data_IF_639810977796
#
_entry.id   IF_639810977796
#
_cell.length_a   1.000
_cell.length_b   1.000
_cell.length_c   1.000
_cell.angle_alpha   90.00
_cell.angle_beta   90.00
_cell.angle_gamma   90.00
#
_symmetry.space_group_name_H-M   'P 1'
#
loop_
_entity.id
_entity.type
_entity.pdbx_description
1 polymer ?
#
# COMPACT_ATOMS: atom_id res chain seq x y z
N UNK A 1 33.59 -43.19 2.39
CA UNK A 1 33.74 -41.98 3.04
C UNK A 1 31.98 -41.25 1.50
N UNK A 2 30.99 -40.92 2.15
CA UNK A 2 30.52 -40.49 1.30
C UNK A 2 29.46 -39.28 2.06
N UNK A 3 29.94 -38.09 1.62
CA UNK A 3 29.48 -36.63 1.94
C UNK A 3 27.82 -36.75 1.49
N UNK A 4 26.93 -37.31 2.37
CA UNK A 4 25.39 -36.95 2.23
C UNK A 4 25.67 -35.53 2.36
N UNK A 5 25.65 -34.38 0.82
CA UNK A 5 25.48 -32.77 0.97
C UNK A 5 23.55 -32.59 1.68
N UNK A 6 23.51 -32.18 2.54
CA UNK A 6 21.93 -32.12 3.00
C UNK A 6 21.32 -30.48 2.59
N UNK A 7 20.79 -30.22 1.45
CA UNK A 7 20.82 -29.27 0.95
C UNK A 7 19.63 -28.90 1.39
N UNK A 8 19.66 -27.72 2.50
CA UNK A 8 18.12 -27.20 3.21
C UNK A 8 17.64 -26.52 2.18
N UNK A 9 16.60 -26.75 1.88
CA UNK A 9 15.39 -25.66 1.09
C UNK A 9 15.01 -25.11 2.33
N UNK A 10 15.64 -23.88 2.44
CA UNK A 10 14.67 -22.92 3.04
C UNK A 10 13.65 -22.17 2.22
N UNK A 11 12.50 -22.71 2.10
CA UNK A 11 11.51 -22.26 1.76
C UNK A 11 11.42 -20.96 2.59
N UNK A 12 11.53 -19.81 1.51
CA UNK A 12 11.30 -18.20 2.10
C UNK A 12 9.59 -18.09 2.40
N UNK A 13 8.86 -18.56 4.05
CA UNK A 13 8.48 -18.46 4.28
C UNK A 13 7.83 -16.85 4.58
N UNK A 14 6.92 -16.38 3.34
CA UNK A 14 7.00 -15.29 3.71
C UNK A 14 6.17 -14.92 5.34
N UNK A 15 6.90 -13.80 6.16
CA UNK A 15 6.27 -14.30 7.26
C UNK A 15 5.12 -13.36 7.27
N UNK A 16 4.04 -14.44 7.82
CA UNK A 16 2.28 -14.11 7.81
C UNK A 16 2.38 -13.08 9.11
N UNK A 17 2.74 -12.14 8.75
CA UNK A 17 2.23 -10.70 10.42
C UNK A 17 1.02 -9.91 9.79
N UNK A 18 0.92 -10.06 8.22
CA UNK A 18 -0.37 -9.36 7.85
C UNK A 18 -1.31 -10.33 7.67
N UNK A 19 -1.81 -10.74 8.67
CA UNK A 19 -3.27 -11.53 8.16
C UNK A 19 -4.32 -10.58 7.75
N UNK A 20 -4.22 -10.25 6.45
CA UNK A 20 -5.21 -9.63 6.14
C UNK A 20 -6.00 -10.51 5.42
N UNK A 21 -6.64 -11.45 6.88
CA UNK A 21 -7.96 -12.02 7.23
C UNK A 21 -8.89 -11.44 5.62
N UNK A 22 -9.49 -12.51 4.38
CA UNK A 22 -9.85 -12.31 3.46
C UNK A 22 -11.38 -11.13 3.35
N UNK A 23 -10.36 -9.96 3.33
CA UNK A 23 -11.51 -9.13 3.76
C UNK A 23 -12.39 -8.64 2.54
N UNK A 24 -13.14 -8.84 2.25
CA UNK A 24 -14.36 -8.17 0.78
C UNK A 24 -13.95 -6.94 0.56
N UNK A 25 -13.69 -6.39 -0.52
CA UNK A 25 -13.86 -5.16 -1.22
C UNK A 25 -15.19 -4.60 -0.53
N UNK A 26 -16.32 -4.60 0.36
CA UNK A 26 -17.41 -4.26 0.75
C UNK A 26 -16.58 -3.80 2.19
N UNK A 27 -16.06 -5.15 3.01
CA UNK A 27 -15.59 -4.58 4.40
C UNK A 27 -14.82 -3.79 4.86
N UNK A 28 -13.85 -3.80 3.32
CA UNK A 28 -12.54 -2.45 3.80
C UNK A 28 -12.97 -0.99 3.38
N UNK A 29 -14.12 -1.16 2.40
CA UNK A 29 -15.06 0.13 2.16
C UNK A 29 -15.70 0.38 3.70
N UNK A 30 -16.08 -0.53 4.32
CA UNK A 30 -17.48 -0.28 5.66
C UNK A 30 -15.78 0.19 6.82
N UNK A 31 -14.86 -0.18 6.69
CA UNK A 31 -13.99 0.04 7.86
C UNK A 31 -12.56 1.26 7.18
N UNK A 32 -13.05 2.04 5.94
CA UNK A 32 -11.90 2.80 5.99
C UNK A 32 -13.14 4.50 6.09
N UNK A 33 -11.96 5.22 6.37
CA UNK A 33 -12.91 6.43 6.59
C UNK A 33 -13.06 7.00 5.23
N UNK A 34 -11.76 7.14 4.22
CA UNK A 34 -11.85 7.44 2.90
C UNK A 34 -11.49 6.06 1.96
N UNK A 35 -12.19 6.47 0.58
CA UNK A 35 -12.11 5.43 -0.20
C UNK A 35 -11.61 6.17 -1.14
N UNK A 36 -10.35 6.63 -2.46
CA UNK A 36 -10.56 6.94 -3.45
C UNK A 36 -9.24 5.97 -4.52
N UNK A 37 -9.67 6.60 -5.87
CA UNK A 37 -8.51 6.46 -6.71
C UNK A 37 -7.67 7.69 -7.04
N UNK A 38 -6.13 7.35 -7.30
CA UNK A 38 -5.86 8.16 -7.49
C UNK A 38 -4.18 8.29 -8.38
N UNK A 39 -2.98 8.93 -8.29
CA UNK A 39 -2.00 9.05 -8.83
C UNK A 39 -0.91 9.27 -7.80
N UNK A 40 -0.09 8.52 -7.41
CA UNK A 40 1.49 8.66 -6.56
C UNK A 40 1.98 9.58 -6.82
N UNK A 41 2.32 10.85 -6.42
CA UNK A 41 2.62 12.01 -7.28
C UNK A 41 4.12 12.34 -6.12
N UNK A 42 4.56 11.75 -5.26
CA UNK A 42 5.41 12.10 -4.15
C UNK A 42 5.32 10.98 -3.48
N UNK A 43 6.69 10.40 -2.86
CA UNK A 43 6.69 9.54 -1.99
C UNK A 43 7.95 9.64 -1.28
N UNK A 44 8.24 9.95 0.08
CA UNK A 44 9.18 10.10 0.82
C UNK A 44 9.42 9.24 1.72
N UNK A 45 10.59 8.33 2.26
CA UNK A 45 10.37 7.34 3.08
C UNK A 45 11.50 8.09 4.60
N UNK A 46 11.02 7.97 6.04
CA UNK A 46 11.28 8.33 6.79
C UNK A 46 11.08 8.02 8.12
N UNK A 47 12.48 7.35 9.05
CA UNK A 47 11.90 6.66 10.35
C UNK A 47 11.11 5.54 10.72
N UNK A 48 11.69 4.59 9.04
CA UNK A 48 10.67 3.18 9.15
C UNK A 48 8.74 3.74 8.49
N UNK A 49 8.52 4.72 8.19
CA UNK A 49 7.48 4.97 7.66
C UNK A 49 7.70 5.72 6.47
N UNK A 50 7.06 5.35 5.60
CA UNK A 50 6.81 6.07 3.92
C UNK A 50 5.63 6.95 4.19
N UNK A 51 5.65 8.11 3.35
CA UNK A 51 4.92 8.82 3.37
C UNK A 51 4.51 9.53 1.82
N UNK A 52 3.45 9.22 1.57
CA UNK A 52 3.18 8.79 0.09
C UNK A 52 2.03 10.00 -0.37
N UNK A 53 2.13 10.88 -0.92
CA UNK A 53 1.13 12.47 -1.66
C UNK A 53 0.47 11.47 -3.07
N UNK A 54 -0.62 11.61 -3.01
CA UNK A 54 -1.43 10.57 -4.18
C UNK A 54 -2.28 12.46 -4.42
N UNK A 55 -2.43 12.33 -5.72
CA UNK A 55 -3.29 13.40 -6.30
C UNK A 55 -4.63 12.51 -6.99
N UNK A 56 -5.55 12.84 -6.15
CA UNK A 56 -7.17 12.31 -6.25
C UNK A 56 -7.59 12.34 -6.81
N UNK A 57 -8.31 11.75 -7.88
CA UNK A 57 -9.00 11.60 -9.23
C UNK A 57 -10.20 11.05 -8.65
N UNK A 58 -10.38 10.40 -8.08
CA UNK A 58 -11.92 9.90 -7.92
C UNK A 58 -11.88 9.61 -6.72
N UNK A 59 -12.87 10.19 -5.78
CA UNK A 59 -13.38 9.80 -4.52
C UNK A 59 -14.34 8.53 -4.58
N UNK A 60 -14.54 7.56 -3.65
CA UNK A 60 -15.45 6.92 -3.75
C UNK A 60 -16.69 6.60 -1.95
N UNK A 61 -15.49 7.46 -1.07
CA UNK A 61 -16.01 7.40 0.07
C UNK A 61 -15.26 8.46 0.94
N UNK A 62 -15.98 9.48 1.75
CA UNK A 62 -14.73 10.53 2.42
C UNK A 62 -15.26 11.92 2.14
N UNK A 63 -14.38 12.77 2.60
CA UNK A 63 -14.78 13.88 2.40
C UNK A 63 -13.75 14.26 0.91
N UNK A 64 -14.51 15.68 0.21
CA UNK A 64 -13.62 15.73 -1.02
C UNK A 64 -12.69 16.58 -0.98
N UNK A 65 -11.60 15.98 -1.39
CA UNK A 65 -9.96 16.07 -1.37
C UNK A 65 -9.44 16.30 -2.51
N UNK A 66 -8.65 17.50 -3.35
CA UNK A 66 -7.80 16.75 -4.82
C UNK A 66 -6.46 16.62 -4.45
N UNK A 67 -5.97 16.40 -3.09
CA UNK A 67 -4.68 15.56 -2.60
C UNK A 67 -4.72 15.35 -1.15
N UNK A 68 -3.92 14.10 -1.25
CA UNK A 68 -4.03 13.37 -0.01
C UNK A 68 -2.64 13.01 0.31
N UNK A 69 -2.20 12.78 1.76
CA UNK A 69 -0.98 12.58 2.22
C UNK A 69 -1.20 10.99 3.02
N UNK A 70 -0.75 10.09 2.88
CA UNK A 70 -0.91 8.47 3.52
C UNK A 70 0.01 8.58 4.10
N UNK A 71 0.32 7.87 5.53
CA UNK A 71 1.30 7.26 6.39
C UNK A 71 1.35 5.58 6.00
N UNK A 72 1.98 4.87 5.90
CA UNK A 72 2.37 3.68 5.86
C UNK A 72 3.26 2.74 6.52
N UNK A 73 3.80 2.00 6.92
CA UNK A 73 4.49 1.08 7.34
C UNK A 73 5.72 0.91 6.13
N UNK A 74 7.14 1.24 6.52
CA UNK A 74 8.18 1.19 4.94
C UNK A 74 8.62 -0.36 4.78
N UNK A 75 7.92 -0.91 5.53
CA UNK A 75 8.39 -2.51 5.28
C UNK A 75 7.37 -3.27 5.13
N UNK A 76 6.90 -4.11 3.90
CA UNK A 76 6.03 -5.20 3.65
C UNK A 76 5.94 -6.23 4.42
N UNK A 77 6.79 -6.82 5.52
CA UNK A 77 6.70 -7.46 6.70
C UNK A 77 6.13 -7.03 7.75
N UNK A 78 5.50 -5.60 8.11
CA UNK A 78 4.91 -4.65 8.23
C UNK A 78 3.54 -4.01 8.13
N UNK A 79 3.31 -5.06 6.75
CA UNK A 79 2.22 -4.41 6.25
C UNK A 79 1.98 -2.92 6.07
N UNK A 80 3.37 -2.54 5.26
CA UNK A 80 3.55 -1.78 4.32
C UNK A 80 3.21 -1.36 2.90
N UNK A 81 2.46 -0.53 2.21
CA UNK A 81 2.29 -0.03 1.03
C UNK A 81 3.73 0.64 0.33
N UNK A 82 4.48 -0.16 -0.68
CA UNK A 82 5.65 0.14 -1.25
C UNK A 82 4.66 1.20 -2.45
N UNK A 83 4.80 2.25 -2.51
CA UNK A 83 4.35 2.93 -3.54
C UNK A 83 5.52 3.72 -4.11
N UNK A 84 5.05 3.80 -5.76
CA UNK A 84 5.93 4.10 -6.59
C UNK A 84 5.68 5.66 -7.30
N UNK A 85 6.60 6.33 -7.72
CA UNK A 85 5.75 7.33 -8.71
C UNK A 85 6.69 6.95 -9.94
N UNK A 86 5.76 7.65 -10.99
CA UNK A 86 4.13 8.22 -10.94
C UNK A 86 3.74 6.08 -11.17
N UNK A 87 2.52 6.38 -10.03
CA UNK A 87 1.88 4.62 -9.90
C UNK A 87 0.27 5.37 -9.77
N UNK A 88 -0.54 4.67 -10.59
CA UNK A 88 -1.73 4.80 -10.27
C UNK A 88 -2.35 3.81 -8.61
N UNK A 89 -3.33 3.98 -8.42
CA UNK A 89 -4.05 3.57 -6.85
C UNK A 89 -5.24 3.68 -6.60
N UNK A 90 -5.79 2.64 -6.12
CA UNK A 90 -6.91 2.46 -5.51
C UNK A 90 -6.99 2.09 -3.65
N UNK A 91 -7.13 3.27 -3.16
CA UNK A 91 -6.50 2.89 -1.38
C UNK A 91 -7.54 3.33 -0.80
N UNK A 92 -7.60 2.43 0.36
CA UNK A 92 -8.93 2.88 1.46
C UNK A 92 -7.93 3.29 2.69
N UNK A 93 -8.44 4.42 3.71
CA UNK A 93 -7.01 5.15 4.27
C UNK A 93 -7.99 5.34 5.75
N UNK A 94 -7.36 4.95 7.26
CA UNK A 94 -8.08 5.25 8.01
C UNK A 94 -8.10 6.56 8.64
N UNK A 95 -8.28 7.48 9.28
CA UNK A 95 -8.07 8.46 9.91
C UNK A 95 -7.43 8.05 11.78
N UNK A 96 -6.06 8.99 11.38
CA UNK A 96 -5.42 8.57 12.93
C UNK A 96 -5.78 9.97 13.36
N UNK A 97 -6.37 10.84 14.12
CA UNK A 97 -5.96 11.99 14.39
C UNK A 97 -6.20 12.59 13.04
N UNK A 98 -4.60 13.70 13.04
CA UNK A 98 -4.69 14.27 11.90
C UNK A 98 -3.95 13.56 10.59
N UNK A 99 -3.62 12.40 10.97
CA UNK A 99 -2.45 11.97 9.44
C UNK A 99 -3.95 10.41 8.87
N UNK A 100 -3.20 10.64 7.88
CA UNK A 100 -4.19 9.27 7.17
C UNK A 100 -3.40 8.33 6.88
N UNK A 101 -3.89 6.67 7.66
CA UNK A 101 -3.04 6.14 7.08
C UNK A 101 -3.48 4.56 6.94
N UNK A 102 -2.88 4.25 5.65
CA UNK A 102 -3.33 2.80 4.85
C UNK A 102 -2.11 1.58 5.15
N UNK A 103 -2.34 0.42 4.89
CA UNK A 103 -1.27 -0.55 4.83
C UNK A 103 -2.17 -1.56 4.07
N UNK A 104 -1.35 -2.44 3.28
CA UNK A 104 -1.17 -3.94 2.88
C UNK A 104 -2.66 -4.13 2.50
N UNK A 105 -3.82 -4.14 4.00
CA UNK A 105 -5.04 -4.87 3.80
C UNK A 105 -6.20 -4.01 3.30
N UNK A 106 -5.18 -3.14 3.02
CA UNK A 106 -6.40 -1.47 2.49
C UNK A 106 -6.01 -0.92 1.28
N UNK A 107 -5.42 -1.65 0.75
CA UNK A 107 -4.74 -1.15 -0.84
C UNK A 107 -5.57 -2.27 -1.84
N UNK A 108 -6.55 -1.91 -2.47
CA UNK A 108 -7.48 -1.89 -3.45
C UNK A 108 -6.39 -2.48 -4.94
N UNK A 109 -6.05 -1.60 -4.87
CA UNK A 109 -4.99 -1.81 -6.61
C UNK A 109 -3.76 -0.88 -6.51
N UNK A 110 -2.57 -1.78 -6.56
CA UNK A 110 -1.45 -0.80 -6.83
C UNK A 110 -0.95 -1.20 -8.24
N UNK A 111 -0.87 -0.21 -9.37
CA UNK A 111 -0.66 -0.25 -10.83
C UNK A 111 0.27 0.24 -11.14
N UNK A 112 1.16 -0.15 -11.65
CA UNK A 112 2.40 1.23 -12.46
C UNK A 112 1.79 1.65 -13.52
N UNK A 113 1.96 2.83 -13.73
CA UNK A 113 1.37 3.49 -15.29
C UNK A 113 2.50 3.15 -16.36
N UNK A 114 1.98 2.77 -17.18
CA UNK A 114 3.06 2.49 -18.30
C UNK A 114 3.94 3.76 -18.48
N UNK A 115 5.61 3.44 -18.98
CA UNK A 115 6.07 4.49 -19.33
C UNK A 115 5.81 4.64 -20.78
N UNK A 116 4.74 6.23 -20.97
CA UNK A 116 5.27 6.67 -22.19
C UNK A 116 5.72 7.78 -22.72
N UNK A 117 6.68 7.64 -23.39
CA UNK A 117 7.67 8.55 -23.50
C UNK A 117 6.83 10.02 -24.45
N UNK A 118 7.00 10.69 -23.88
CA UNK A 118 6.23 12.18 -24.40
C UNK A 118 7.19 12.43 -25.35
N UNK A 119 6.69 12.71 -26.76
CA UNK A 119 7.59 12.74 -28.00
C UNK A 119 8.21 14.25 -27.92
#
# INVERSE_FOLDING_TARGET
>A
MAFLALAALLAATHASACQCFNFSRAEIVQRADIVFEGTVAAVTVARGQVQATIDVQRLEKGPDLTSITLLTPASAAACGVSFRVPQRVIVAARRDGRVWRTDLCMALALRPLPFVPSR
#
